data_IF_874227825922
#
_entry.id   IF_874227825922
#
_cell.length_a   1.000
_cell.length_b   1.000
_cell.length_c   1.000
_cell.angle_alpha   90.00
_cell.angle_beta   90.00
_cell.angle_gamma   90.00
#
_symmetry.space_group_name_H-M   'P 1'
#
loop_
_entity.id
_entity.type
_entity.pdbx_description
1 polymer ?
#
# COMPACT_ATOMS: atom_id res chain seq x y z
N UNK A 1 12.62 24.79 10.34
CA UNK A 1 11.39 24.22 10.11
C UNK A 1 12.01 23.10 10.06
N UNK A 2 11.93 22.05 11.35
CA UNK A 2 11.94 20.56 11.21
C UNK A 2 10.98 19.58 10.05
N UNK A 3 12.19 19.34 9.16
CA UNK A 3 11.18 18.41 8.23
C UNK A 3 10.18 17.21 8.93
N UNK A 4 9.11 17.23 8.79
CA UNK A 4 8.45 16.57 9.89
C UNK A 4 7.90 15.01 8.82
N UNK A 5 8.29 15.23 7.70
CA UNK A 5 7.81 14.08 6.64
C UNK A 5 8.74 13.08 7.01
N UNK A 6 7.80 11.86 6.74
CA UNK A 6 7.89 10.47 6.91
C UNK A 6 7.81 9.47 5.96
N UNK A 7 8.41 8.67 5.24
CA UNK A 7 7.97 7.60 4.80
C UNK A 7 6.89 6.54 5.46
N UNK A 8 5.78 6.02 4.81
CA UNK A 8 5.09 5.33 5.41
C UNK A 8 4.60 4.36 4.68
N UNK A 9 4.93 2.84 4.82
CA UNK A 9 4.90 1.83 3.77
C UNK A 9 3.49 1.28 3.96
N UNK A 10 2.27 1.04 3.23
CA UNK A 10 1.16 0.68 3.04
C UNK A 10 1.55 -0.93 2.67
N UNK A 11 1.26 -1.94 3.31
CA UNK A 11 1.13 -3.45 2.89
C UNK A 11 -0.20 -3.64 2.50
N UNK A 12 -0.38 -5.10 1.38
CA UNK A 12 -1.34 -5.08 0.76
C UNK A 12 -1.45 -7.08 0.48
N UNK A 13 -2.02 -8.05 1.01
CA UNK A 13 -2.21 -9.50 0.62
C UNK A 13 -3.20 -9.45 -0.43
N UNK A 14 -2.73 -10.16 -1.93
CA UNK A 14 -4.04 -10.30 -3.26
C UNK A 14 -3.89 -11.86 -3.43
N UNK A 15 -4.76 -12.36 -3.39
CA UNK A 15 -5.25 -14.13 -4.02
C UNK A 15 -4.55 -14.28 -4.75
N UNK A 16 -4.47 -13.43 -5.88
CA UNK A 16 -4.12 -13.53 -7.21
C UNK A 16 -3.10 -12.42 -7.64
N UNK A 17 -2.28 -12.99 -8.84
CA UNK A 17 -1.33 -12.06 -9.48
C UNK A 17 -2.47 -10.46 -10.58
N UNK A 18 -3.15 -11.32 -10.91
CA UNK A 18 -4.15 -10.39 -11.48
C UNK A 18 -4.56 -9.35 -10.32
N UNK A 19 -4.80 -9.63 -9.11
CA UNK A 19 -5.51 -8.67 -8.32
C UNK A 19 -4.17 -7.47 -7.93
N UNK A 20 -3.06 -8.23 -7.91
CA UNK A 20 -1.96 -7.47 -7.55
C UNK A 20 -1.33 -7.00 -8.15
N UNK A 21 -1.75 -6.90 -9.74
CA UNK A 21 -1.19 -5.79 -10.88
C UNK A 21 -2.16 -5.02 -10.87
N UNK A 22 -3.85 -5.06 -10.60
CA UNK A 22 -4.53 -4.18 -10.93
C UNK A 22 -4.63 -3.23 -9.67
N UNK A 23 -4.24 -3.80 -8.54
CA UNK A 23 -3.74 -2.93 -7.26
C UNK A 23 -2.65 -1.72 -7.63
N UNK A 24 -1.32 -2.29 -8.12
CA UNK A 24 -0.06 -1.26 -8.51
C UNK A 24 -0.96 -0.73 -9.65
N UNK A 25 -1.26 -1.10 -10.33
CA UNK A 25 -1.94 -0.20 -11.46
C UNK A 25 -2.23 1.18 -10.63
N UNK A 26 -3.53 0.81 -9.79
CA UNK A 26 -4.51 2.01 -9.01
C UNK A 26 -3.23 2.85 -8.28
N UNK A 27 -2.34 2.34 -7.82
CA UNK A 27 -1.51 2.98 -6.85
C UNK A 27 -0.61 3.44 -7.63
N UNK A 28 -0.10 3.70 -8.63
CA UNK A 28 1.24 4.07 -9.62
C UNK A 28 0.06 5.49 -10.19
N UNK A 29 -1.10 5.26 -10.42
CA UNK A 29 -1.94 6.74 -11.05
C UNK A 29 -2.15 7.38 -10.16
N UNK A 30 -2.31 6.97 -8.41
CA UNK A 30 -2.08 7.60 -7.31
C UNK A 30 -0.88 8.35 -7.57
N UNK A 31 0.17 8.38 -8.07
CA UNK A 31 1.69 8.76 -7.88
C UNK A 31 1.91 8.12 -6.55
N UNK A 32 1.97 6.91 -6.36
CA UNK A 32 2.82 6.08 -5.56
C UNK A 32 3.77 4.92 -6.32
N UNK A 33 4.80 4.50 -5.63
CA UNK A 33 5.83 3.92 -6.42
C UNK A 33 5.74 1.98 -5.98
N UNK A 34 4.36 1.36 -6.01
CA UNK A 34 5.18 0.30 -5.45
C UNK A 34 5.59 -1.21 -5.74
N UNK A 35 5.61 -1.84 -5.07
CA UNK A 35 6.72 -2.65 -5.06
C UNK A 35 5.52 -4.22 -4.96
N UNK A 36 5.37 -5.22 -5.72
CA UNK A 36 5.24 -6.47 -5.73
C UNK A 36 6.10 -7.34 -5.49
N UNK A 37 5.48 -8.37 -4.92
CA UNK A 37 6.28 -9.94 -4.72
C UNK A 37 5.92 -11.21 -4.61
N UNK A 38 5.91 -12.06 -5.98
CA UNK A 38 5.69 -12.89 -5.60
C UNK A 38 5.29 -14.17 -4.48
N UNK A 39 4.45 -15.07 -4.54
CA UNK A 39 4.57 -15.80 -3.68
C UNK A 39 5.47 -16.55 -3.50
N UNK A 40 6.10 -17.29 -2.48
CA UNK A 40 7.01 -17.94 -2.35
C UNK A 40 6.54 -19.60 -2.61
N UNK A 41 5.34 -19.43 -2.48
CA UNK A 41 4.65 -20.99 -2.76
C UNK A 41 3.24 -20.55 -3.04
N UNK A 42 2.90 -21.80 -4.56
CA UNK A 42 1.56 -21.87 -4.80
C UNK A 42 -0.02 -20.94 -3.86
N UNK A 43 -0.08 -21.53 -2.78
CA UNK A 43 -0.47 -21.03 -1.30
C UNK A 43 -0.95 -19.80 -0.92
N UNK A 44 0.47 -19.31 -1.05
CA UNK A 44 1.03 -18.26 -0.21
C UNK A 44 0.35 -17.00 -1.19
N UNK A 45 -0.29 -15.82 -0.73
CA UNK A 45 -0.53 -14.57 -1.26
C UNK A 45 0.23 -13.62 -1.91
N UNK A 46 0.30 -12.94 -3.08
CA UNK A 46 1.00 -12.17 -3.75
C UNK A 46 1.08 -10.91 -2.38
N UNK A 47 2.11 -9.90 -2.50
CA UNK A 47 2.39 -8.86 -1.66
C UNK A 47 2.48 -7.29 -2.57
N UNK A 48 2.16 -6.56 -1.99
CA UNK A 48 2.00 -5.24 -2.46
C UNK A 48 2.57 -4.28 -1.57
N UNK A 49 4.04 -3.26 -1.63
CA UNK A 49 4.06 -2.53 -0.39
C UNK A 49 3.99 -1.32 -1.30
N UNK A 50 3.36 -0.02 -0.47
CA UNK A 50 3.00 1.22 -1.46
C UNK A 50 3.84 2.32 -0.32
N UNK A 51 4.94 2.49 -0.52
CA UNK A 51 5.84 3.77 0.35
C UNK A 51 5.08 5.25 -0.31
N UNK A 52 4.77 6.02 0.94
CA UNK A 52 4.86 6.93 0.82
C UNK A 52 4.86 8.01 1.33
N UNK A 53 5.47 9.46 1.71
CA UNK A 53 5.90 10.34 2.35
C UNK A 53 4.91 11.48 2.23
N UNK A 54 4.73 11.51 3.50
CA UNK A 54 3.74 12.79 4.00
C UNK A 54 4.15 13.29 5.74
N UNK A 55 3.91 14.70 5.64
CA UNK A 55 3.67 14.69 7.33
C UNK A 55 3.09 13.94 8.47
N UNK A 56 3.93 13.38 9.50
CA UNK A 56 3.30 12.09 9.99
C UNK A 56 2.29 13.26 11.40
N UNK A 57 0.79 13.12 10.53
CA UNK A 57 -0.09 14.20 11.53
C UNK A 57 -1.27 12.99 10.94
N UNK A 58 -1.65 12.64 12.56
CA UNK A 58 -3.04 12.03 12.44
C UNK A 58 -3.68 11.94 11.30
N UNK A 59 -4.25 13.35 11.05
CA UNK A 59 -5.53 13.44 9.73
C UNK A 59 -4.53 12.88 8.59
N UNK A 60 -3.44 13.30 8.04
CA UNK A 60 -2.88 12.33 7.23
C UNK A 60 -2.51 11.15 7.34
N UNK A 61 -2.25 10.27 8.26
CA UNK A 61 -2.26 8.88 8.52
C UNK A 61 -3.78 8.47 8.17
N UNK A 62 -5.09 8.95 8.69
CA UNK A 62 -6.52 8.60 8.69
C UNK A 62 -6.50 8.78 6.89
N UNK A 63 -6.14 9.93 6.57
CA UNK A 63 -6.58 9.81 5.04
C UNK A 63 -5.68 8.83 4.05
N UNK A 64 -4.36 8.11 4.43
CA UNK A 64 -3.93 7.56 3.74
C UNK A 64 -4.47 6.18 4.07
N UNK A 65 -4.38 5.85 5.36
CA UNK A 65 -5.20 4.64 5.79
C UNK A 65 -6.23 4.15 4.97
N UNK A 66 -7.37 5.02 4.63
CA UNK A 66 -8.76 5.69 4.04
C UNK A 66 -8.42 5.60 2.60
N UNK A 67 -7.59 5.90 2.34
CA UNK A 67 -7.45 6.00 0.57
C UNK A 67 -6.60 4.14 0.49
N UNK A 68 -5.93 3.80 1.31
CA UNK A 68 -5.18 2.72 0.86
C UNK A 68 -6.50 1.26 0.73
N UNK A 69 -7.34 1.90 2.16
CA UNK A 69 -8.31 0.65 2.21
C UNK A 69 -9.50 0.37 0.89
N UNK A 70 -9.47 2.02 0.70
CA UNK A 70 -10.66 1.77 -0.54
C UNK A 70 -9.63 1.22 -1.64
N UNK A 71 -8.79 1.51 -2.34
CA UNK A 71 -8.03 1.00 -3.10
C UNK A 71 -7.56 -0.34 -3.15
N UNK A 72 -7.75 -1.20 -2.05
CA UNK A 72 -7.60 -2.64 -1.41
C UNK A 72 -9.06 -3.20 -2.19
N UNK A 73 -10.31 -2.50 -1.44
CA UNK A 73 -11.78 -2.94 -1.97
C UNK A 73 -12.19 -3.16 -3.16
N UNK A 74 -11.56 -2.23 -4.23
CA UNK A 74 -11.90 -1.66 -5.14
C UNK A 74 -11.04 -2.81 -6.21
N UNK A 75 -10.33 -3.29 -5.95
CA UNK A 75 -9.13 -4.57 -6.34
C UNK A 75 -9.13 -6.05 -6.27
N UNK A 76 -10.13 -6.02 -4.70
CA UNK A 76 -9.91 -7.39 -4.50
C UNK A 76 -8.89 -7.78 -3.51
N UNK A 77 -7.95 -6.85 -2.71
CA UNK A 77 -6.57 -7.09 -1.84
C UNK A 77 -7.52 -6.91 -0.90
N UNK A 78 -6.55 -7.39 0.51
CA UNK A 78 -6.81 -7.39 1.86
C UNK A 78 -5.62 -6.12 2.13
N UNK A 79 -5.66 -4.81 2.66
CA UNK A 79 -5.52 -4.02 3.60
C UNK A 79 -4.99 -4.43 5.16
N UNK A 80 -3.59 -4.37 4.99
CA UNK A 80 -2.75 -5.08 6.42
C UNK A 80 -2.32 -4.41 6.99
N UNK A 81 -2.03 -3.06 7.00
CA UNK A 81 -1.47 -1.91 7.45
C UNK A 81 -0.76 -1.07 6.97
N UNK A 82 -0.40 0.39 7.56
CA UNK A 82 0.30 1.15 7.04
C UNK A 82 1.30 1.92 8.45
N UNK A 83 2.41 1.75 8.57
CA UNK A 83 4.01 1.62 9.24
C UNK A 83 4.90 2.71 8.58
N UNK A 84 5.61 3.31 9.75
CA UNK A 84 6.22 4.18 9.09
C UNK A 84 7.59 3.10 9.12
N UNK A 85 7.90 3.82 7.83
CA UNK A 85 9.74 2.98 7.67
C UNK A 85 10.59 3.51 8.66
N UNK A 86 11.26 2.22 8.82
CA UNK A 86 12.12 2.46 10.31
C UNK A 86 13.61 2.35 9.91
#
# INVERSE_FOLDING_TARGET
>A
MRDTSQVFISRFRCATERAARSLVNTLLVSGLYPEVHEPEAPDLPWEVAAPAELEATEANLTSLRTAMRQAADRNGASFDGCDPEG
#
